data_IF_937186030688
#
_entry.id   IF_937186030688
#
_cell.length_a   1.000
_cell.length_b   1.000
_cell.length_c   1.000
_cell.angle_alpha   90.00
_cell.angle_beta   90.00
_cell.angle_gamma   90.00
#
_symmetry.space_group_name_H-M   'P 1'
#
loop_
_entity.id
_entity.type
_entity.pdbx_description
1 polymer ?
#
# COMPACT_ATOMS: atom_id res chain seq x y z
N UNK A 1 -9.49 20.25 8.72
CA UNK A 1 -9.67 18.94 7.98
C UNK A 1 -10.43 18.73 6.66
N UNK A 2 -11.62 18.90 6.98
CA UNK A 2 -12.36 18.59 5.35
C UNK A 2 -11.98 19.36 4.15
N UNK A 3 -11.60 20.49 4.15
CA UNK A 3 -10.88 21.23 3.04
C UNK A 3 -9.82 20.73 2.38
N UNK A 4 -9.25 20.71 3.06
CA UNK A 4 -7.65 19.87 3.31
C UNK A 4 -7.90 18.78 2.68
N UNK A 5 -8.62 17.62 3.20
CA UNK A 5 -8.80 16.26 2.43
C UNK A 5 -9.14 16.12 1.23
N UNK A 6 -10.33 17.61 0.63
CA UNK A 6 -10.77 17.64 -0.39
C UNK A 6 -10.08 18.27 -1.74
N UNK A 7 -8.97 19.25 -0.89
CA UNK A 7 -8.06 19.90 -1.76
C UNK A 7 -6.54 18.07 -2.79
N UNK A 8 -6.92 17.64 -1.49
CA UNK A 8 -5.47 16.59 -2.01
C UNK A 8 -6.77 15.63 -2.79
N UNK A 9 -7.22 15.32 -2.21
CA UNK A 9 -8.13 14.23 -3.56
C UNK A 9 -8.63 15.00 -5.04
N UNK A 10 -8.71 16.67 -5.31
CA UNK A 10 -8.86 17.14 -6.36
C UNK A 10 -8.30 17.79 -7.31
N UNK A 11 -7.55 18.34 -6.09
CA UNK A 11 -5.97 19.12 -6.64
C UNK A 11 -4.81 18.80 -6.80
N UNK A 12 -4.55 18.60 -5.38
CA UNK A 12 -3.19 17.72 -5.31
C UNK A 12 -2.82 16.34 -5.83
N UNK A 13 -4.07 15.33 -6.08
CA UNK A 13 -3.45 14.28 -6.17
C UNK A 13 -3.61 13.87 -8.29
N UNK A 14 -2.64 13.20 -8.33
CA UNK A 14 -2.53 12.90 -9.61
C UNK A 14 -3.88 11.91 -9.89
N UNK A 15 -4.02 11.81 -11.43
CA UNK A 15 -5.20 11.13 -11.77
C UNK A 15 -5.10 9.60 -11.88
N UNK A 16 -3.13 9.19 -11.89
CA UNK A 16 -2.96 8.12 -11.88
C UNK A 16 -2.72 7.02 -10.75
N UNK A 17 -2.84 7.72 -9.20
CA UNK A 17 -3.42 7.56 -8.15
C UNK A 17 -5.07 6.60 -8.44
N UNK A 18 -5.46 7.12 -8.91
CA UNK A 18 -7.24 6.90 -8.90
C UNK A 18 -7.03 5.54 -10.08
N UNK A 19 -6.37 5.80 -11.30
CA UNK A 19 -6.54 4.68 -12.04
C UNK A 19 -5.81 3.93 -11.46
N UNK A 20 -4.64 3.64 -10.70
CA UNK A 20 -3.98 2.65 -9.94
C UNK A 20 -4.29 1.15 -9.27
N UNK A 21 -5.85 2.33 -8.36
CA UNK A 21 -6.82 1.26 -7.82
C UNK A 21 -7.35 0.20 -8.66
N UNK A 22 -7.42 0.53 -10.07
CA UNK A 22 -7.63 -0.64 -10.69
C UNK A 22 -6.88 -1.69 -11.03
N UNK A 23 -5.30 -1.92 -10.78
CA UNK A 23 -4.36 -3.09 -10.64
C UNK A 23 -4.95 -4.24 -9.76
N UNK A 24 -5.90 -3.68 -8.38
CA UNK A 24 -6.19 -4.52 -7.75
C UNK A 24 -7.13 -5.67 -8.50
N UNK A 25 -7.28 -5.62 -9.94
CA UNK A 25 -8.00 -6.74 -10.72
C UNK A 25 -7.18 -7.29 -10.99
N UNK A 26 -5.52 -6.98 -10.73
CA UNK A 26 -4.48 -8.03 -11.18
C UNK A 26 -5.00 -9.43 -10.02
N UNK A 27 -5.25 -9.14 -8.96
CA UNK A 27 -6.11 -10.40 -8.42
C UNK A 27 -6.41 -11.63 -8.48
N UNK A 28 -7.35 -10.70 -10.08
CA UNK A 28 -7.44 -12.72 -10.67
C UNK A 28 -6.71 -12.84 -11.76
N UNK A 29 -5.57 -12.73 -11.88
CA UNK A 29 -5.07 -12.71 -13.21
C UNK A 29 -3.76 -14.51 -12.60
N UNK A 30 -4.23 -15.94 -13.32
CA UNK A 30 -3.29 -16.97 -12.91
C UNK A 30 -2.12 -16.53 -13.13
N UNK A 31 -1.40 -17.41 -12.57
CA UNK A 31 0.11 -17.37 -12.88
C UNK A 31 1.32 -16.33 -13.13
N UNK A 32 0.63 -15.42 -12.16
CA UNK A 32 1.20 -13.61 -12.10
C UNK A 32 1.47 -13.59 -11.03
N UNK A 33 2.74 -13.06 -10.37
CA UNK A 33 2.78 -12.66 -9.18
C UNK A 33 2.03 -11.26 -8.70
N UNK A 34 0.73 -11.97 -8.08
CA UNK A 34 -0.25 -10.69 -7.71
C UNK A 34 0.36 -9.84 -7.03
N UNK A 35 0.96 -9.82 -6.29
CA UNK A 35 1.14 -8.96 -4.56
C UNK A 35 1.77 -7.90 -5.81
N UNK A 36 2.83 -7.84 -6.52
CA UNK A 36 2.93 -6.87 -7.71
C UNK A 36 1.93 -5.51 -8.04
N UNK A 37 0.56 -6.26 -8.03
CA UNK A 37 -0.50 -5.40 -8.01
C UNK A 37 -0.16 -4.33 -6.77
N UNK A 38 -0.02 -4.42 -5.39
CA UNK A 38 0.17 -3.74 -4.62
C UNK A 38 1.23 -3.03 -4.59
N UNK A 39 2.35 -2.80 -5.29
CA UNK A 39 3.59 -2.13 -5.74
C UNK A 39 2.63 -1.25 -6.89
N UNK A 40 2.22 -1.40 -7.76
CA UNK A 40 1.25 -0.65 -8.73
C UNK A 40 0.94 0.65 -7.88
N UNK A 41 -0.02 -0.20 -6.94
CA UNK A 41 -1.02 0.98 -5.99
C UNK A 41 0.15 2.03 -5.54
N UNK A 42 1.21 1.80 -5.10
CA UNK A 42 1.94 2.60 -3.96
C UNK A 42 2.32 3.47 -5.62
N UNK A 43 2.89 2.90 -6.51
CA UNK A 43 3.52 3.42 -7.64
C UNK A 43 2.55 4.89 -7.81
N UNK A 44 0.99 4.62 -8.28
CA UNK A 44 0.38 5.59 -8.55
C UNK A 44 0.47 6.95 -7.30
N UNK A 45 0.20 6.79 -6.11
CA UNK A 45 0.69 7.12 -4.61
C UNK A 45 1.87 8.35 -4.56
N UNK A 46 3.10 7.52 -5.33
CA UNK A 46 4.30 7.95 -5.47
C UNK A 46 4.17 9.27 -6.71
N UNK A 47 3.37 9.26 -7.22
CA UNK A 47 3.39 10.18 -8.80
C UNK A 47 2.47 11.41 -8.27
N UNK A 48 1.59 11.37 -7.22
CA UNK A 48 1.30 12.14 -6.69
C UNK A 48 2.03 13.20 -5.78
N UNK A 49 2.97 12.27 -5.43
CA UNK A 49 4.28 12.64 -4.39
C UNK A 49 5.06 13.90 -5.07
N UNK A 50 5.29 12.98 -6.72
CA UNK A 50 6.25 13.94 -7.26
C UNK A 50 5.35 15.29 -7.58
N UNK A 51 4.35 14.87 -8.69
CA UNK A 51 3.52 15.99 -8.43
C UNK A 51 3.18 17.39 -7.66
N UNK A 52 3.44 16.65 -6.80
CA UNK A 52 3.61 18.04 -5.53
C UNK A 52 4.28 18.38 -5.13
N UNK A 53 5.76 18.10 -5.46
CA UNK A 53 6.97 18.57 -5.33
C UNK A 53 6.91 19.38 -6.54
N UNK A 54 6.44 18.78 -7.82
CA UNK A 54 6.72 19.39 -9.23
C UNK A 54 5.88 21.36 -8.71
N UNK A 55 4.49 21.00 -8.09
CA UNK A 55 3.78 22.31 -8.50
C UNK A 55 4.13 22.92 -6.86
N UNK A 56 4.95 22.40 -5.79
CA UNK A 56 5.55 23.23 -4.77
C UNK A 56 4.37 23.02 -3.88
N UNK A 57 3.31 22.50 -3.86
CA UNK A 57 2.36 22.21 -3.17
C UNK A 57 2.08 22.18 -1.72
N UNK A 58 3.10 21.91 -0.79
CA UNK A 58 3.79 22.25 0.28
C UNK A 58 3.80 23.53 0.84
N UNK A 59 4.77 24.03 0.44
CA UNK A 59 5.13 25.45 0.45
C UNK A 59 4.00 26.16 0.55
N UNK A 60 3.13 26.17 -0.85
CA UNK A 60 2.07 26.67 -0.71
C UNK A 60 0.76 27.04 0.33
N UNK A 61 0.83 25.44 0.27
CA UNK A 61 -0.41 25.01 1.33
C UNK A 61 0.19 25.41 2.95
N UNK A 62 1.03 25.54 3.04
CA UNK A 62 1.93 26.47 4.36
C UNK A 62 1.71 27.55 4.88
N UNK A 63 1.80 28.09 3.67
CA UNK A 63 1.12 29.93 3.73
C UNK A 63 -0.40 30.22 3.80
N UNK A 64 -1.37 29.16 3.82
CA UNK A 64 -2.52 29.08 4.16
C UNK A 64 -3.02 29.46 5.95
N UNK A 65 -4.06 29.96 6.29
CA UNK A 65 -3.84 30.03 7.43
C UNK A 65 -4.70 28.81 7.82
N UNK A 66 -3.53 27.56 7.90
CA UNK A 66 -3.84 26.28 8.31
C UNK A 66 -3.15 25.74 9.81
N UNK A 67 -2.81 24.59 10.31
CA UNK A 67 -2.01 23.77 11.24
C UNK A 67 -0.89 22.80 10.01
N UNK A 68 0.18 23.06 10.23
CA UNK A 68 1.35 22.40 9.13
C UNK A 68 1.14 21.38 9.88
N UNK A 69 0.67 20.72 11.20
CA UNK A 69 0.37 19.28 11.26
C UNK A 69 -0.85 18.39 10.41
N UNK A 70 -1.78 19.84 9.81
CA UNK A 70 -3.03 19.69 9.40
C UNK A 70 -3.10 19.20 7.93
N UNK A 71 -1.31 19.81 7.22
CA UNK A 71 -1.08 19.42 6.15
C UNK A 71 -0.54 18.05 6.38
N UNK A 72 0.12 17.29 7.05
CA UNK A 72 0.28 16.32 7.19
C UNK A 72 -0.52 15.11 7.39
N UNK A 73 -1.44 15.72 7.88
CA UNK A 73 -2.92 14.59 8.27
C UNK A 73 -3.57 14.75 7.16
N UNK A 74 -3.63 15.16 6.41
CA UNK A 74 -4.82 15.36 5.06
C UNK A 74 -3.76 14.32 3.88
N UNK A 75 -2.63 14.32 3.57
CA UNK A 75 -1.83 13.72 3.00
C UNK A 75 -1.71 12.12 3.31
N UNK A 76 -1.78 11.94 4.60
CA UNK A 76 -1.60 10.49 5.28
C UNK A 76 -3.13 10.23 5.22
N UNK A 77 -4.33 11.17 4.96
CA UNK A 77 -5.19 10.39 4.84
C UNK A 77 -5.87 10.30 3.74
N UNK A 78 -5.34 10.98 2.50
CA UNK A 78 -5.55 10.26 1.21
C UNK A 78 -4.86 9.26 1.01
N UNK A 79 -3.33 8.87 1.44
CA UNK A 79 -2.75 7.63 0.96
C UNK A 79 -3.83 6.67 1.49
N UNK A 80 -4.38 6.84 3.18
CA UNK A 80 -4.99 5.86 3.56
C UNK A 80 -6.00 5.35 2.94
N UNK A 81 -6.58 6.20 2.11
CA UNK A 81 -8.13 6.43 1.70
C UNK A 81 -7.75 5.31 0.16
N UNK A 82 -6.53 5.90 -0.58
CA UNK A 82 -6.27 5.04 -1.55
C UNK A 82 -6.03 3.32 -1.81
N UNK A 83 -5.23 3.02 -0.20
CA UNK A 83 -4.48 1.84 -0.04
C UNK A 83 -5.69 1.26 0.72
N UNK A 84 -6.90 1.81 1.27
CA UNK A 84 -8.38 0.96 1.77
C UNK A 84 -8.90 0.76 0.73
N UNK A 85 -9.49 1.79 -0.07
CA UNK A 85 -9.63 1.45 -1.30
C UNK A 85 -9.30 0.32 -2.62
N UNK A 86 -8.06 0.18 -2.44
CA UNK A 86 -7.64 -0.71 -3.13
C UNK A 86 -7.57 -2.00 -2.41
N UNK A 87 -7.40 -2.58 -0.91
CA UNK A 87 -7.67 -3.33 -0.35
C UNK A 87 -8.89 -4.22 -0.27
N UNK A 88 -9.83 -2.96 -0.06
CA UNK A 88 -11.36 -3.39 -0.24
C UNK A 88 -11.61 -4.25 -1.44
N UNK A 89 -10.77 -3.48 -2.76
CA UNK A 89 -11.32 -3.99 -3.88
C UNK A 89 -10.51 -5.35 -4.04
N UNK A 90 -9.34 -5.66 -3.62
CA UNK A 90 -8.66 -6.80 -3.55
C UNK A 90 -8.94 -8.10 -2.80
N UNK A 91 -9.76 -7.43 -1.32
CA UNK A 91 -10.56 -8.62 -0.70
C UNK A 91 -11.63 -8.82 -1.62
N UNK A 92 -12.77 -8.38 -1.75
CA UNK A 92 -13.80 -8.54 -2.55
C UNK A 92 -13.34 -9.67 -3.72
N UNK A 93 -12.51 -9.22 -4.12
CA UNK A 93 -11.99 -10.01 -5.21
C UNK A 93 -11.28 -11.18 -5.21
N UNK A 94 -10.86 -11.14 -4.13
CA UNK A 94 -9.72 -12.59 -3.65
C UNK A 94 -10.93 -13.87 -2.85
N UNK A 95 -12.28 -12.95 -2.29
CA UNK A 95 -13.53 -13.92 -1.70
C UNK A 95 -13.82 -14.27 -3.18
N UNK A 96 -14.20 -13.41 -3.90
CA UNK A 96 -14.67 -14.21 -5.59
C UNK A 96 -14.18 -15.48 -5.96
N UNK A 97 -12.41 -15.19 -5.69
CA UNK A 97 -11.76 -16.25 -6.52
C UNK A 97 -11.80 -17.22 -5.56
N UNK A 98 -11.57 -16.89 -4.60
CA UNK A 98 -11.44 -18.41 -3.62
C UNK A 98 -13.26 -19.16 -3.51
N UNK A 99 -14.41 -18.63 -3.52
CA UNK A 99 -15.58 -19.12 -3.64
C UNK A 99 -15.68 -19.98 -5.15
N UNK A 100 -15.35 -19.29 -5.91
CA UNK A 100 -16.23 -19.10 -7.20
C UNK A 100 -15.15 -19.90 -8.25
N UNK A 101 -14.21 -19.89 -8.37
CA UNK A 101 -12.98 -20.35 -8.99
C UNK A 101 -11.56 -20.60 -8.44
N UNK A 102 -11.72 -20.84 -7.13
CA UNK A 102 -10.87 -21.52 -6.07
C UNK A 102 -10.40 -23.13 -6.84
N UNK A 103 -11.21 -23.78 -7.30
CA UNK A 103 -11.27 -25.35 -7.72
C UNK A 103 -10.99 -24.84 -9.11
N UNK A 104 -11.20 -24.31 -9.88
CA UNK A 104 -10.23 -23.82 -11.14
C UNK A 104 -8.73 -24.27 -11.73
N UNK A 105 -8.70 -25.33 -13.02
CA UNK A 105 -7.49 -25.76 -13.17
C UNK A 105 -6.45 -24.47 -13.03
N UNK A 106 -6.51 -23.05 -13.80
CA UNK A 106 -5.95 -22.02 -13.66
C UNK A 106 -5.45 -21.62 -12.24
N UNK A 107 -5.75 -21.30 -11.21
CA UNK A 107 -5.82 -21.65 -9.85
C UNK A 107 -5.13 -22.62 -8.78
N UNK A 108 -5.47 -23.90 -8.95
CA UNK A 108 -5.14 -24.84 -8.39
C UNK A 108 -3.73 -25.18 -8.92
N UNK A 109 -3.67 -25.28 -10.05
CA UNK A 109 -2.09 -25.73 -10.68
C UNK A 109 -1.31 -24.34 -10.60
N UNK A 110 -1.44 -23.15 -9.47
CA UNK A 110 -0.87 -21.86 -9.87
C UNK A 110 0.47 -22.00 -8.96
N UNK A 111 1.63 -21.77 -10.00
CA UNK A 111 2.82 -21.98 -9.08
C UNK A 111 3.28 -20.84 -8.36
N UNK A 112 3.02 -19.75 -8.98
CA UNK A 112 3.26 -18.35 -7.90
C UNK A 112 2.02 -18.37 -6.33
N UNK A 113 1.70 -17.55 -6.03
CA UNK A 113 1.03 -17.25 -4.83
C UNK A 113 -0.63 -16.99 -5.40
N UNK A 114 -1.17 -17.80 -5.07
CA UNK A 114 -2.34 -17.43 -4.77
C UNK A 114 -3.58 -16.34 -4.31
N UNK A 115 -4.35 -15.97 -4.71
CA UNK A 115 -5.12 -15.04 -3.42
C UNK A 115 -5.86 -15.58 -2.99
N UNK A 116 -5.51 -15.13 -1.83
CA UNK A 116 -6.07 -15.86 -0.27
C UNK A 116 -5.92 -15.10 0.67
N UNK A 117 -5.97 -15.42 1.88
CA UNK A 117 -5.95 -15.22 3.15
C UNK A 117 -4.82 -13.86 3.27
N UNK A 118 -3.63 -15.67 3.41
CA UNK A 118 -2.00 -14.51 3.03
C UNK A 118 -1.55 -13.36 2.40
N UNK A 119 -2.16 -13.72 0.64
CA UNK A 119 -1.67 -12.56 0.00
C UNK A 119 -2.62 -11.31 0.41
N UNK A 120 -3.51 -11.12 0.86
CA UNK A 120 -4.51 -10.12 1.63
C UNK A 120 -3.54 -9.61 2.98
N UNK A 121 -2.72 -10.66 3.32
CA UNK A 121 -1.70 -10.07 4.41
C UNK A 121 -0.26 -9.38 4.25
N UNK A 122 0.16 -9.88 2.77
CA UNK A 122 1.24 -9.96 2.79
C UNK A 122 1.20 -8.07 2.10
N UNK A 123 -0.15 -7.69 1.18
CA UNK A 123 -0.31 -6.47 0.62
C UNK A 123 -0.76 -5.51 1.48
N UNK A 124 -1.19 -5.79 2.84
CA UNK A 124 -0.63 -5.08 3.77
C UNK A 124 0.36 -4.78 4.37
N UNK A 125 1.33 -5.65 4.53
CA UNK A 125 2.54 -5.41 4.69
C UNK A 125 3.28 -4.41 4.01
N UNK A 126 2.92 -4.37 2.71
CA UNK A 126 3.59 -3.70 1.41
C UNK A 126 3.47 -2.17 1.62
N UNK A 127 2.05 -2.39 2.01
CA UNK A 127 1.59 -0.70 2.13
C UNK A 127 1.98 0.14 3.46
N UNK A 128 2.24 -1.25 4.98
CA UNK A 128 2.76 -0.73 5.90
C UNK A 128 4.43 -0.31 5.73
N UNK A 129 5.20 -1.09 4.57
CA UNK A 129 6.31 -0.49 4.21
C UNK A 129 6.46 0.95 3.76
N UNK A 130 5.42 0.54 2.48
CA UNK A 130 5.58 2.16 2.13
C UNK A 130 4.85 3.47 2.89
N UNK A 131 4.03 3.46 4.08
CA UNK A 131 4.08 4.26 4.77
C UNK A 131 4.90 4.78 5.57
N UNK A 132 5.63 3.77 5.96
CA UNK A 132 6.78 4.01 6.95
C UNK A 132 8.15 4.35 6.33
N UNK A 133 8.26 4.15 5.38
CA UNK A 133 9.22 4.16 4.26
C UNK A 133 9.63 5.30 3.44
N UNK A 134 8.53 5.46 2.45
CA UNK A 134 8.23 6.44 1.63
C UNK A 134 7.51 7.25 2.23
N UNK A 135 6.56 7.63 2.71
CA UNK A 135 5.60 8.88 3.07
C UNK A 135 6.55 9.81 4.60
N UNK A 136 6.63 8.57 5.90
CA UNK A 136 7.82 9.35 6.51
C UNK A 136 9.25 9.79 6.07
N UNK A 137 9.43 9.35 4.81
CA UNK A 137 10.96 9.47 4.74
C UNK A 137 10.73 11.16 3.88
N UNK A 138 9.77 10.95 2.80
CA UNK A 138 9.43 12.66 2.32
C UNK A 138 9.11 13.81 3.17
N UNK A 139 8.44 13.62 4.46
CA UNK A 139 8.28 14.22 5.34
C UNK A 139 8.99 14.75 6.23
N UNK A 140 10.43 14.08 6.33
CA UNK A 140 11.70 14.52 6.81
C UNK A 140 12.01 15.44 6.19
N UNK A 141 12.17 15.95 4.67
CA UNK A 141 12.52 17.30 4.16
C UNK A 141 11.46 18.01 2.99
N UNK A 142 10.38 17.39 3.16
CA UNK A 142 9.52 17.86 2.33
C UNK A 142 9.50 18.01 0.65
N UNK A 143 10.76 17.69 0.18
CA UNK A 143 11.07 17.60 -1.80
C UNK A 143 11.63 16.44 -1.51
N UNK A 144 12.31 15.67 -0.89
CA UNK A 144 13.05 14.69 -1.43
C UNK A 144 12.57 13.12 -1.68
N UNK A 145 11.77 12.90 -2.73
CA UNK A 145 11.62 11.58 -2.84
C UNK A 145 12.03 10.45 -3.54
N UNK A 146 12.90 10.62 -4.32
CA UNK A 146 13.95 10.01 -4.52
C UNK A 146 14.09 8.32 -3.62
N UNK A 147 15.45 8.80 -2.85
CA UNK A 147 15.97 8.19 -2.16
C UNK A 147 14.77 7.09 -0.96
N UNK A 148 13.36 7.71 -0.66
CA UNK A 148 12.92 7.13 0.39
C UNK A 148 11.86 5.95 -0.97
N UNK A 149 11.93 6.58 -2.08
CA UNK A 149 11.33 5.59 -2.70
C UNK A 149 11.89 4.43 -3.27
N UNK A 150 13.50 4.72 -3.58
CA UNK A 150 14.45 3.73 -3.89
C UNK A 150 14.39 2.51 -3.18
N UNK A 151 14.37 3.18 -1.73
CA UNK A 151 14.54 1.89 0.03
C UNK A 151 13.21 1.16 -0.20
N UNK A 152 12.12 2.04 -0.53
CA UNK A 152 10.41 1.19 -0.30
C UNK A 152 10.35 -0.01 -1.64
N UNK A 153 11.56 0.31 -2.68
CA UNK A 153 11.66 -0.21 -3.56
C UNK A 153 11.99 -2.02 -3.04
N UNK A 154 12.94 -1.67 -2.61
CA UNK A 154 13.81 -2.52 -2.34
C UNK A 154 13.24 -3.75 -1.00
N UNK A 155 12.69 -2.67 -0.12
CA UNK A 155 11.97 -3.73 0.80
C UNK A 155 10.78 -4.40 0.40
N UNK A 156 10.02 -3.97 -0.67
CA UNK A 156 9.33 -4.37 -1.34
C UNK A 156 9.30 -5.46 -2.18
N UNK A 157 10.38 -5.29 -3.15
CA UNK A 157 11.00 -6.37 -3.71
C UNK A 157 11.76 -7.97 -3.27
N UNK A 158 12.06 -7.35 -1.21
CA UNK A 158 11.95 -8.46 -0.49
C UNK A 158 10.34 -8.95 0.16
N UNK A 159 9.80 -8.35 -0.04
CA UNK A 159 8.22 -9.02 0.51
C UNK A 159 7.53 -9.13 -0.38
N UNK A 160 7.77 -9.16 -1.57
CA UNK A 160 7.45 -9.97 -2.70
C UNK A 160 7.97 -11.69 -2.69
N UNK A 161 9.09 -11.36 -3.21
CA UNK A 161 10.31 -12.59 -3.18
C UNK A 161 9.86 -13.47 -1.90
N UNK A 162 9.73 -13.04 -0.34
CA UNK A 162 9.13 -14.34 0.44
C UNK A 162 8.00 -14.47 0.34
N UNK A 163 7.02 -13.34 -0.19
CA UNK A 163 5.34 -13.99 -0.24
C UNK A 163 5.39 -14.93 -1.39
N UNK A 164 6.13 -15.04 -1.99
CA UNK A 164 5.63 -15.91 -3.59
C UNK A 164 7.53 -16.95 -3.25
N UNK A 165 8.08 -17.37 -2.06
CA UNK A 165 8.75 -18.31 -1.82
C UNK A 165 8.31 -19.11 -0.87
N UNK A 166 7.76 -18.48 0.28
CA UNK A 166 7.18 -19.00 1.64
C UNK A 166 6.25 -20.48 1.50
N UNK A 167 5.66 -20.62 0.63
CA UNK A 167 4.48 -21.86 0.66
C UNK A 167 5.81 -23.03 -0.40
N UNK A 168 6.92 -22.45 -0.50
CA UNK A 168 7.13 -23.71 -1.41
C UNK A 168 8.01 -24.69 -0.41
N UNK A 169 8.05 -24.08 1.37
CA UNK A 169 8.94 -24.23 2.74
C UNK A 169 8.12 -25.55 2.90
N UNK A 170 8.74 -26.98 3.32
CA UNK A 170 8.15 -27.82 3.86
C UNK A 170 7.43 -27.30 5.37
N UNK A 171 5.70 -27.06 5.22
CA UNK A 171 5.31 -27.15 6.65
C UNK A 171 4.40 -25.99 6.19
N UNK A 172 4.56 -25.24 5.06
CA UNK A 172 4.13 -23.98 5.04
C UNK A 172 3.30 -23.95 3.74
N UNK A 173 2.90 -25.05 2.78
CA UNK A 173 2.44 -25.47 1.44
C UNK A 173 0.93 -24.56 1.53
N UNK A 174 0.23 -24.87 2.93
CA UNK A 174 -1.19 -24.46 3.14
C UNK A 174 -0.67 -22.66 2.84
N UNK A 175 -0.02 -22.07 3.00
CA UNK A 175 -0.41 -20.92 2.51
C UNK A 175 -0.60 -20.51 0.87
N UNK A 176 -0.37 -21.44 0.11
CA UNK A 176 -0.93 -21.29 -1.14
C UNK A 176 -1.98 -21.81 -1.55
N UNK A 177 -3.20 -22.44 0.14
CA UNK A 177 -4.39 -23.41 -1.13
C UNK A 177 -5.09 -22.09 -1.23
N UNK A 178 -6.10 -22.41 -2.20
CA UNK A 178 -7.15 -21.15 -3.55
C UNK A 178 -8.30 -21.39 -3.13
N UNK A 179 -8.81 -22.10 -2.50
CA UNK A 179 -10.19 -22.53 -1.85
C UNK A 179 -10.46 -22.46 -0.77
N UNK A 180 -9.70 -23.56 0.44
CA UNK A 180 -9.97 -23.31 1.90
C UNK A 180 -9.13 -22.23 2.58
N UNK A 181 -9.82 -21.84 3.63
CA UNK A 181 -8.90 -21.05 4.62
C UNK A 181 -8.46 -21.51 5.42
N UNK A 182 -7.16 -21.63 5.65
CA UNK A 182 -6.08 -22.33 6.59
C UNK A 182 -5.89 -21.25 7.65
N UNK A 183 -5.02 -21.76 9.18
CA UNK A 183 -4.64 -21.02 10.36
C UNK A 183 -3.92 -20.06 9.93
N UNK A 184 -2.98 -20.59 8.97
CA UNK A 184 -1.25 -20.09 8.63
C UNK A 184 -1.92 -18.89 7.94
N UNK A 185 -3.12 -18.92 6.88
CA UNK A 185 -3.20 -17.84 6.08
C UNK A 185 -3.81 -16.31 6.62
N UNK A 186 -4.81 -17.00 7.79
CA UNK A 186 -5.62 -16.01 8.49
C UNK A 186 -4.55 -14.87 9.73
N UNK A 187 -3.80 -15.99 10.21
CA UNK A 187 -2.19 -15.58 11.15
C UNK A 187 -1.53 -14.31 10.05
N UNK A 188 -0.97 -14.97 8.81
CA UNK A 188 -0.69 -13.93 8.24
C UNK A 188 -1.32 -12.42 7.66
N UNK A 189 -2.23 -12.91 7.43
CA UNK A 189 -3.12 -11.46 7.60
C UNK A 189 -3.28 -10.71 9.05
N UNK A 190 -3.88 -11.49 9.82
CA UNK A 190 -3.64 -10.60 11.13
C UNK A 190 -2.48 -10.04 11.14
N UNK A 191 -1.40 -10.46 10.93
CA UNK A 191 0.33 -9.85 11.41
C UNK A 191 0.68 -8.40 10.09
N UNK A 192 -0.12 -8.97 9.06
CA UNK A 192 -0.26 -7.94 8.31
C UNK A 192 -0.82 -6.87 8.22
N UNK A 193 -2.31 -6.55 9.11
CA UNK A 193 -3.06 -5.77 9.72
C UNK A 193 -2.54 -4.89 10.80
N UNK A 194 -1.38 -5.95 11.57
CA UNK A 194 -1.22 -5.28 12.69
C UNK A 194 -0.08 -4.24 12.28
N UNK A 195 0.40 -4.96 11.75
CA UNK A 195 1.91 -4.37 10.88
C UNK A 195 1.40 -2.60 10.71
N UNK A 196 0.28 -2.56 9.48
CA UNK A 196 0.04 -1.59 8.37
C UNK A 196 -0.63 -0.80 9.39
N UNK A 197 -1.17 -1.24 10.99
CA UNK A 197 -2.00 -0.02 12.03
C UNK A 197 -0.60 0.65 12.76
N UNK A 198 0.12 -0.08 13.16
CA UNK A 198 1.46 0.31 14.03
C UNK A 198 2.34 0.90 13.06
N UNK A 199 2.52 0.33 12.00
CA UNK A 199 3.62 1.24 11.48
C UNK A 199 3.26 2.59 10.63
N UNK A 200 1.72 2.72 10.29
CA UNK A 200 1.31 3.89 9.70
C UNK A 200 1.46 4.63 11.01
N UNK A 201 0.87 4.32 12.13
CA UNK A 201 0.97 5.10 13.42
C UNK A 201 2.22 5.90 13.75
N UNK A 202 3.01 4.60 13.82
CA UNK A 202 4.31 5.65 14.10
C UNK A 202 5.13 6.38 13.20
N UNK A 203 4.87 6.16 12.05
CA UNK A 203 5.31 6.82 10.36
C UNK A 203 4.84 8.38 10.68
N UNK A 204 3.02 8.42 11.44
CA UNK A 204 2.45 9.48 11.41
C UNK A 204 3.05 10.81 12.25
N UNK A 205 2.96 9.69 13.37
CA UNK A 205 3.84 10.70 14.69
C UNK A 205 4.83 11.02 14.19
N UNK A 206 5.81 10.42 13.57
CA UNK A 206 7.56 10.43 13.33
C UNK A 206 6.97 11.76 12.34
N UNK A 207 6.30 11.97 10.88
CA UNK A 207 6.26 12.85 9.99
C UNK A 207 5.83 14.41 10.62
N UNK A 208 4.92 14.40 11.81
CA UNK A 208 4.03 15.26 12.19
C UNK A 208 5.37 16.03 12.86
N UNK A 209 6.25 14.75 14.13
CA UNK A 209 7.48 16.18 14.78
C UNK A 209 8.69 16.12 13.64
N UNK A 210 8.59 15.79 12.43
CA UNK A 210 9.56 15.92 11.85
C UNK A 210 9.62 17.24 10.49
N UNK A 211 7.85 17.49 10.26
CA UNK A 211 7.36 18.48 9.42
C UNK A 211 7.52 19.76 9.98
N UNK A 212 6.98 19.78 11.38
CA UNK A 212 7.31 20.60 12.15
C UNK A 212 8.71 21.29 12.73
N UNK A 213 9.74 20.47 12.50
CA UNK A 213 11.11 20.93 12.27
C UNK A 213 11.46 21.30 11.22
N UNK A 214 10.89 21.83 10.24
CA UNK A 214 11.14 22.20 8.61
C UNK A 214 11.12 23.66 8.71
N UNK A 215 11.59 24.17 8.60
CA UNK A 215 11.54 26.16 8.26
C UNK A 215 11.61 25.74 6.83
N UNK A 216 10.30 26.09 6.44
CA UNK A 216 9.86 25.84 4.86
C UNK A 216 10.10 27.83 4.05
#
# INVERSE_FOLDING_TARGET
MKKLLYKEMKLSANPLSYCFIAFSVMTMIPRYPILVGSFFICLGIFHTYQQIREYDDITYTVMLPVKKQDVVTAKYLFVLFIELMSFILCALLTIIRMKFLGNAAPYVTNQLMNANAAYLGYMMIVFASFNSIFLAGFFKTAYKIGKPFILFCLVNFIVITVGEVLHYLPGLESLNEPSDLNVLQVAILAIGIIMFVLCTLLSYRRAMKNFEEIDL
#
